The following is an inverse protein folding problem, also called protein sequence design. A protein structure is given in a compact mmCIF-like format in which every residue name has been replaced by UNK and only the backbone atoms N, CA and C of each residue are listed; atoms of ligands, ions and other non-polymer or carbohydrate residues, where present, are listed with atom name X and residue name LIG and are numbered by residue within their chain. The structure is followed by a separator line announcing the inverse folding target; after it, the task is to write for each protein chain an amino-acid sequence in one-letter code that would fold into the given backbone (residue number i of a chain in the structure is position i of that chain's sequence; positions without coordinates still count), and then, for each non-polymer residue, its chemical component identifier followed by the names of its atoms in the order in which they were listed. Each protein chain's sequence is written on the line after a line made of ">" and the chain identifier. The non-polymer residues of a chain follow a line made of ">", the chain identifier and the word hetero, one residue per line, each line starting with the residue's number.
data_IF_435601693944
#
_entry.id   IF_435601693944
#
_cell.length_a   1.000
_cell.length_b   1.000
_cell.length_c   1.000
_cell.angle_alpha   90.00
_cell.angle_beta   90.00
_cell.angle_gamma   90.00
#
_symmetry.space_group_name_H-M   'P 1'
#
loop_
_entity.id
_entity.type
_entity.pdbx_description
1 polymer ?
#
# COMPACT_ATOMS: atom_id res chain seq x y z
N UNK A 1 -21.57 1.86 37.55
CA UNK A 1 -21.20 -0.28 38.35
C UNK A 1 -20.30 -0.53 37.21
N UNK A 2 -19.05 -1.19 37.40
CA UNK A 2 -18.81 -1.99 36.87
C UNK A 2 -18.00 -2.35 35.74
N UNK A 3 -16.33 -1.62 35.86
CA UNK A 3 -15.53 -2.53 35.13
C UNK A 3 -15.42 -3.03 33.97
N UNK A 4 -14.23 -2.60 32.96
CA UNK A 4 -12.85 -3.08 33.19
C UNK A 4 -12.59 -4.19 32.30
N UNK A 5 -12.41 -4.13 30.64
CA UNK A 5 -10.93 -4.96 31.05
C UNK A 5 -10.41 -3.85 29.62
N UNK A 6 -9.44 -3.62 29.31
CA UNK A 6 -7.94 -3.62 29.29
C UNK A 6 -7.28 -5.31 29.20
N UNK A 7 -6.92 -5.59 27.88
CA UNK A 7 -6.09 -6.04 27.40
C UNK A 7 -4.86 -5.35 26.52
N UNK A 8 -4.27 -5.38 27.54
CA UNK A 8 -3.06 -5.83 27.65
C UNK A 8 -1.92 -5.72 26.41
N UNK A 9 -0.99 -5.06 26.98
CA UNK A 9 0.30 -4.67 26.22
C UNK A 9 1.20 -6.00 25.84
N UNK A 10 1.73 -6.44 24.98
CA UNK A 10 3.01 -7.22 24.16
C UNK A 10 2.90 -8.29 23.46
N UNK A 11 3.52 -8.67 22.15
CA UNK A 11 4.26 -9.63 21.78
C UNK A 11 4.84 -8.88 20.56
N UNK A 12 6.46 -8.54 20.60
CA UNK A 12 7.04 -9.72 20.41
C UNK A 12 8.03 -9.27 18.77
N UNK A 13 9.26 -9.18 18.68
CA UNK A 13 10.30 -9.35 17.57
C UNK A 13 10.39 -10.26 17.48
N UNK A 14 9.55 -10.75 15.99
CA UNK A 14 9.39 -12.00 15.58
C UNK A 14 8.81 -12.02 14.16
N UNK A 15 9.49 -11.78 12.74
CA UNK A 15 9.44 -12.54 11.63
C UNK A 15 7.81 -13.60 11.91
N UNK A 16 6.61 -13.44 11.70
CA UNK A 16 6.14 -14.85 11.76
C UNK A 16 4.99 -14.15 10.04
N UNK A 17 5.46 -14.96 9.23
CA UNK A 17 4.37 -14.32 8.13
C UNK A 17 2.90 -15.23 8.41
N UNK A 18 1.93 -14.52 9.30
CA UNK A 18 0.88 -14.65 8.95
C UNK A 18 0.44 -14.04 7.72
N UNK A 19 0.12 -14.55 6.34
CA UNK A 19 -0.81 -13.93 5.62
C UNK A 19 -1.56 -13.66 5.61
N UNK A 20 -2.11 -12.46 6.51
CA UNK A 20 -3.06 -11.44 6.71
C UNK A 20 -3.32 -10.84 5.43
N UNK A 21 -3.47 -11.48 3.92
CA UNK A 21 -3.98 -10.65 3.13
C UNK A 21 -3.64 -8.96 3.07
N UNK A 22 -2.54 -8.56 3.07
CA UNK A 22 -1.96 -7.40 2.97
C UNK A 22 -2.21 -7.34 1.61
N UNK A 23 -3.22 -6.69 1.42
CA UNK A 23 -3.68 -5.47 0.42
C UNK A 23 -2.25 -4.56 0.05
N UNK A 24 -1.91 -3.87 0.92
CA UNK A 24 -0.76 -3.20 0.64
C UNK A 24 0.17 -3.34 1.34
N UNK A 25 1.28 -2.24 0.89
CA UNK A 25 2.26 -2.08 1.60
C UNK A 25 3.56 -0.82 1.55
N UNK A 26 3.74 -0.87 2.99
CA UNK A 26 4.69 0.61 2.95
C UNK A 26 6.01 0.69 1.83
N UNK A 27 6.05 1.83 0.82
CA UNK A 27 6.99 1.94 -0.11
C UNK A 27 8.32 2.31 0.40
N UNK A 28 9.78 1.46 -0.15
CA UNK A 28 10.88 2.25 0.21
C UNK A 28 11.47 3.20 -0.50
N UNK A 29 11.33 4.55 -0.45
CA UNK A 29 11.44 6.10 -0.94
C UNK A 29 10.53 5.28 -2.24
N UNK A 30 11.09 5.33 -3.11
CA UNK A 30 10.37 5.12 -5.14
C UNK A 30 10.32 3.53 -5.31
N UNK A 31 10.63 2.32 -4.24
CA UNK A 31 10.79 1.50 -4.40
C UNK A 31 9.78 1.00 -4.21
N UNK A 32 9.07 -0.16 -4.71
CA UNK A 32 8.02 -1.01 -4.40
C UNK A 32 8.38 -2.45 -4.19
N UNK A 33 8.40 -3.15 -2.92
CA UNK A 33 8.41 -4.81 -2.53
C UNK A 33 8.57 -5.52 -4.16
N UNK A 34 8.85 -6.61 -4.65
CA UNK A 34 8.25 -7.10 -5.80
C UNK A 34 7.00 -8.05 -5.56
N UNK A 35 6.45 -8.47 -4.30
CA UNK A 35 5.16 -8.86 -4.17
C UNK A 35 3.78 -7.53 -4.01
N UNK A 36 4.32 -6.48 -4.24
CA UNK A 36 3.40 -5.23 -4.14
C UNK A 36 4.33 -3.96 -5.30
N UNK A 37 3.57 -4.80 -6.76
CA UNK A 37 4.42 -4.18 -7.89
C UNK A 37 3.66 -2.59 -7.66
N UNK A 38 2.32 -2.59 -7.64
CA UNK A 38 1.75 -1.32 -7.88
C UNK A 38 2.02 -0.23 -6.90
N UNK A 39 2.56 0.65 -8.07
CA UNK A 39 2.66 2.03 -7.23
C UNK A 39 1.48 3.14 -6.84
N UNK A 40 0.90 2.89 -5.55
CA UNK A 40 0.02 4.40 -5.75
C UNK A 40 0.90 5.07 -5.46
N UNK A 41 0.20 7.18 -5.17
CA UNK A 41 0.68 7.56 -5.11
C UNK A 41 -0.56 9.30 -4.64
N UNK A 42 -0.46 10.01 -3.92
CA UNK A 42 -1.69 10.98 -3.72
C UNK A 42 -0.70 12.18 -4.74
N UNK A 43 -1.06 12.75 -5.65
CA UNK A 43 -1.24 13.59 -6.37
C UNK A 43 -1.05 15.14 -5.36
N UNK A 44 -0.34 16.40 -5.58
CA UNK A 44 -0.89 17.42 -5.24
C UNK A 44 -2.42 18.13 -4.74
N UNK A 45 -3.01 17.54 -6.11
CA UNK A 45 -4.42 17.88 -5.99
C UNK A 45 -5.44 17.20 -5.17
N UNK A 46 -4.50 16.15 -4.63
CA UNK A 46 -5.37 15.06 -3.93
C UNK A 46 -5.66 13.67 -4.25
N UNK A 47 -5.40 13.58 -5.65
CA UNK A 47 -6.07 12.27 -6.45
C UNK A 47 -5.17 11.41 -6.45
N UNK A 48 -6.02 10.01 -5.98
CA UNK A 48 -4.84 8.68 -5.49
C UNK A 48 -5.15 8.13 -6.95
N UNK A 49 -3.59 7.96 -7.36
CA UNK A 49 -3.32 7.87 -9.13
C UNK A 49 -2.40 6.39 -9.01
N UNK A 50 -2.86 5.18 -9.20
CA UNK A 50 -1.94 3.55 -9.18
C UNK A 50 -1.35 3.70 -10.72
N UNK A 51 -0.12 3.38 -10.24
CA UNK A 51 0.60 2.74 -11.56
C UNK A 51 1.30 1.33 -11.56
N UNK A 52 1.10 0.69 -12.56
CA UNK A 52 1.68 -0.76 -13.00
C UNK A 52 2.99 -0.80 -13.78
N UNK A 53 3.81 -1.99 -13.49
CA UNK A 53 4.78 -2.21 -14.13
C UNK A 53 4.83 -2.01 -15.21
N UNK A 54 5.60 -0.90 -16.45
CA UNK A 54 6.21 -1.18 -17.55
C UNK A 54 5.09 0.77 -17.94
N UNK A 55 4.51 1.03 -17.14
CA UNK A 55 3.60 2.45 -17.22
C UNK A 55 4.42 3.40 -17.50
N UNK A 56 4.63 4.50 -18.07
CA UNK A 56 5.66 5.61 -18.19
C UNK A 56 6.05 6.48 -17.53
N UNK A 57 5.20 6.48 -16.38
CA UNK A 57 5.68 7.10 -15.46
C UNK A 57 6.10 6.10 -13.68
N UNK A 58 6.21 4.99 -14.12
CA UNK A 58 5.88 3.78 -13.33
C UNK A 58 7.65 4.36 -12.32
N UNK A 59 8.55 4.21 -12.87
CA UNK A 59 9.63 4.26 -12.67
C UNK A 59 9.97 6.15 -11.99
N UNK A 60 9.66 7.00 -12.10
CA UNK A 60 9.43 8.49 -12.00
C UNK A 60 8.47 8.52 -10.72
N UNK A 61 7.46 7.85 -10.50
CA UNK A 61 6.23 8.21 -9.30
C UNK A 61 7.06 8.00 -8.38
N UNK A 62 6.64 8.58 -6.76
CA UNK A 62 7.35 8.39 -5.60
C UNK A 62 5.77 7.49 -5.30
N UNK A 63 5.61 6.23 -4.97
CA UNK A 63 3.96 5.96 -4.16
C UNK A 63 4.30 6.52 -2.76
N UNK A 64 3.38 7.09 -2.29
CA UNK A 64 2.69 6.64 -0.79
C UNK A 64 2.47 5.49 -0.47
N UNK A 65 1.94 4.96 -1.06
CA UNK A 65 1.41 3.12 -0.82
C UNK A 65 1.50 2.30 -2.15
N UNK A 66 2.36 0.48 -1.89
CA UNK A 66 2.36 -0.11 -2.87
C UNK A 66 1.52 -1.01 -2.38
N UNK A 67 0.74 -1.85 -3.73
CA UNK A 67 -0.36 -2.81 -3.75
C UNK A 67 0.16 -4.03 -4.63
N UNK A 68 -0.56 -4.90 -3.93
CA UNK A 68 -0.41 -5.95 -4.48
C UNK A 68 -0.72 -6.51 -6.28
N UNK A 69 -2.10 -5.60 -6.26
CA UNK A 69 -2.92 -5.76 -7.59
C UNK A 69 -3.14 -4.53 -7.80
N UNK A 70 -4.05 -3.96 -8.91
CA UNK A 70 -4.84 -3.14 -9.46
C UNK A 70 -5.91 -3.21 -8.66
N UNK A 71 -6.80 -3.98 -8.79
CA UNK A 71 -8.26 -4.14 -7.91
C UNK A 71 -7.67 -3.85 -6.40
N UNK A 72 -7.07 -4.08 -5.66
CA UNK A 72 -6.05 -3.83 -4.68
C UNK A 72 -6.24 -2.46 -4.49
N UNK A 73 -5.75 -1.61 -5.13
CA UNK A 73 -5.55 0.01 -5.51
C UNK A 73 -6.69 0.59 -5.88
N UNK A 74 -7.60 -0.32 -6.71
CA UNK A 74 -8.82 0.87 -6.99
C UNK A 74 -9.76 0.47 -5.39
N UNK A 75 -9.85 -0.87 -4.52
CA UNK A 75 -10.71 -0.84 -3.87
C UNK A 75 -10.03 0.22 -2.20
N UNK A 76 -8.60 0.52 -2.25
CA UNK A 76 -8.53 1.85 -1.38
C UNK A 76 -8.88 3.03 -2.37
N UNK A 77 -9.25 3.06 -3.36
CA UNK A 77 -9.67 4.56 -3.94
C UNK A 77 -8.66 5.19 -4.26
N UNK A 78 -7.73 4.29 -5.02
CA UNK A 78 -6.76 5.04 -6.32
C UNK A 78 -7.46 4.52 -7.69
N UNK A 79 -7.52 5.61 -8.42
CA UNK A 79 -7.37 5.32 -9.82
C UNK A 79 -6.46 5.06 -10.97
N UNK A 80 -7.00 4.42 -11.97
CA UNK A 80 -5.64 4.62 -13.10
C UNK A 80 -5.03 5.52 -13.90
N UNK A 81 -3.48 5.75 -13.45
CA UNK A 81 -2.79 6.64 -14.37
C UNK A 81 -3.90 6.92 -15.93
N UNK A 82 -3.94 8.21 -16.14
CA UNK A 82 -4.25 8.48 -17.63
C UNK A 82 -3.47 8.21 -18.64
N UNK A 83 -1.72 8.02 -18.07
CA UNK A 83 -0.88 7.47 -19.38
C UNK A 83 -0.22 6.28 -18.39
N UNK A 84 -0.71 5.25 -19.49
CA UNK A 84 -0.13 3.88 -19.38
C UNK A 84 1.67 4.33 -20.21
#
# INVERSE_FOLDING_TARGET
>A
MITTVVALVLTHDGDNSSVDSETSRSPDGRNCPSDFPVKGNVSQAGERIYHLPGWQYYDATYPSECFSTADDAEDAGYRASKVQ
#
